data_IF_889831441548
#
_entry.id   IF_889831441548
#
_cell.length_a   1.000
_cell.length_b   1.000
_cell.length_c   1.000
_cell.angle_alpha   90.00
_cell.angle_beta   90.00
_cell.angle_gamma   90.00
#
_symmetry.space_group_name_H-M   'P 1'
#
loop_
_entity.id
_entity.type
_entity.pdbx_description
1 polymer ?
#
# COMPACT_ATOMS: atom_id res chain seq x y z
N UNK A 1 1.40 5.40 0.39
CA UNK A 1 2.10 6.87 1.19
C UNK A 1 3.39 6.98 0.36
N UNK A 2 4.50 6.36 0.33
CA UNK A 2 5.56 6.67 -0.08
C UNK A 2 5.73 7.32 -1.44
N UNK A 3 4.31 7.36 -2.31
CA UNK A 3 4.72 8.09 -3.65
C UNK A 3 4.43 9.40 -3.61
N UNK A 4 3.58 9.84 -2.61
CA UNK A 4 2.90 11.17 -2.61
C UNK A 4 3.41 12.21 -1.45
N UNK A 5 3.63 11.44 0.15
CA UNK A 5 4.87 12.34 0.74
C UNK A 5 6.37 11.76 1.08
N UNK A 6 7.33 12.37 0.79
CA UNK A 6 8.19 11.83 0.46
C UNK A 6 8.89 11.70 2.01
N UNK A 7 8.67 10.41 2.14
CA UNK A 7 9.51 9.62 3.65
C UNK A 7 10.46 8.80 3.27
N UNK A 8 11.20 8.04 3.94
CA UNK A 8 12.07 6.77 3.86
C UNK A 8 11.43 5.40 2.77
N UNK A 9 11.71 5.56 1.90
CA UNK A 9 11.55 4.61 0.47
C UNK A 9 10.44 4.77 -0.45
N UNK A 10 10.44 6.30 -0.38
CA UNK A 10 9.92 7.20 -1.48
C UNK A 10 10.68 6.88 -2.77
N UNK A 11 11.98 6.93 -2.68
CA UNK A 11 12.77 6.64 -4.25
C UNK A 11 13.11 5.42 -4.76
N UNK A 12 12.91 4.82 -3.68
CA UNK A 12 12.73 2.88 -4.29
C UNK A 12 11.31 2.62 -4.67
N UNK A 13 10.45 3.20 -4.49
CA UNK A 13 8.91 2.91 -4.70
C UNK A 13 9.19 3.79 -5.96
N UNK A 14 9.16 4.83 -6.28
CA UNK A 14 9.54 5.16 -7.75
C UNK A 14 10.47 4.71 -9.02
N UNK A 15 11.31 4.40 -8.39
CA UNK A 15 12.63 3.47 -9.25
C UNK A 15 11.54 2.34 -9.57
N UNK A 16 10.97 1.40 -8.82
CA UNK A 16 10.13 -0.12 -8.63
C UNK A 16 9.30 0.43 -9.75
N UNK A 17 8.31 1.41 -9.33
CA UNK A 17 7.09 1.35 -10.52
C UNK A 17 7.32 2.25 -12.06
N UNK A 18 8.80 2.61 -11.93
CA UNK A 18 9.35 2.61 -13.20
C UNK A 18 9.46 1.56 -13.93
N UNK A 19 10.09 0.63 -13.11
CA UNK A 19 10.03 -0.78 -13.87
C UNK A 19 9.03 -1.87 -13.89
N UNK A 20 8.20 -1.44 -13.58
CA UNK A 20 6.75 -2.10 -13.67
C UNK A 20 6.01 -2.37 -14.73
N UNK A 21 5.50 -3.05 -15.07
CA UNK A 21 4.71 -3.17 -16.56
C UNK A 21 3.24 -2.31 -15.62
N UNK A 22 2.86 -2.74 -14.73
CA UNK A 22 1.53 -1.96 -13.66
C UNK A 22 1.87 -1.93 -12.66
N UNK A 23 1.08 -1.45 -11.97
CA UNK A 23 0.65 -0.97 -10.67
C UNK A 23 -0.53 -1.06 -9.97
N UNK A 24 -0.62 -2.11 -9.11
CA UNK A 24 -2.17 -2.74 -8.49
C UNK A 24 -2.12 -2.53 -6.97
N UNK A 25 -2.96 -1.95 -6.44
CA UNK A 25 -3.23 -1.66 -5.37
C UNK A 25 -4.93 -2.07 -4.96
N UNK A 26 -5.59 -2.50 -3.88
CA UNK A 26 -6.89 -2.47 -3.08
C UNK A 26 -7.14 -1.78 -2.99
N UNK A 27 -8.99 -1.20 -3.60
CA UNK A 27 -9.50 -0.45 -3.59
C UNK A 27 -9.55 0.39 -2.20
N UNK A 28 -9.34 -0.22 -0.64
CA UNK A 28 -8.98 0.55 -0.09
C UNK A 28 -8.08 1.46 0.55
N UNK A 29 -6.91 1.39 -0.02
CA UNK A 29 -6.16 2.08 -0.25
C UNK A 29 -6.24 3.86 -0.63
N UNK A 30 -7.34 3.87 -1.14
CA UNK A 30 -7.54 5.36 -1.49
C UNK A 30 -8.25 5.78 0.13
N UNK A 31 -8.46 5.59 0.81
CA UNK A 31 -9.57 5.77 1.98
C UNK A 31 -8.53 5.74 2.64
N UNK A 32 -7.18 5.15 3.12
CA UNK A 32 -5.94 4.80 3.90
C UNK A 32 -5.23 6.49 3.65
N UNK A 33 -5.07 6.20 2.36
CA UNK A 33 -3.86 7.53 1.93
C UNK A 33 -4.82 9.03 2.26
N UNK A 34 -6.40 9.06 1.46
CA UNK A 34 -6.78 10.36 2.61
C UNK A 34 -6.54 10.57 3.74
N UNK A 35 -7.01 9.11 4.30
CA UNK A 35 -6.52 9.37 6.19
C UNK A 35 -5.75 9.91 6.67
N UNK A 36 -4.55 9.56 5.96
CA UNK A 36 -2.98 9.48 6.31
C UNK A 36 -2.52 11.59 6.08
N UNK A 37 -3.05 11.79 5.01
CA UNK A 37 -3.12 13.10 4.50
C UNK A 37 -3.72 14.15 5.45
N UNK A 38 -5.57 13.70 5.68
CA UNK A 38 -5.85 14.70 6.82
C UNK A 38 -5.04 14.30 8.55
N UNK A 39 -4.64 13.27 8.54
CA UNK A 39 -3.90 13.25 9.74
C UNK A 39 -2.29 14.03 9.97
N UNK A 40 -1.76 14.36 8.69
CA UNK A 40 -0.89 15.10 8.96
C UNK A 40 -1.02 16.46 8.66
N UNK A 41 -2.12 16.91 8.04
CA UNK A 41 -2.71 18.58 8.20
C UNK A 41 -2.86 18.39 9.50
N UNK A 42 -3.66 17.25 10.35
CA UNK A 42 -3.99 17.92 11.56
C UNK A 42 -3.01 17.89 12.65
N UNK A 43 -1.74 17.48 12.28
CA UNK A 43 -0.44 17.33 12.75
C UNK A 43 0.45 18.42 12.46
N UNK A 44 -0.54 19.78 11.83
CA UNK A 44 0.00 21.00 11.33
C UNK A 44 1.62 20.45 10.17
N UNK A 45 1.56 18.96 9.73
CA UNK A 45 2.69 18.83 8.82
C UNK A 45 2.51 19.22 7.67
N UNK A 46 1.46 19.67 7.07
CA UNK A 46 1.14 20.67 6.49
C UNK A 46 0.25 21.11 6.16
N UNK A 47 0.44 22.61 5.85
CA UNK A 47 -0.64 23.95 5.40
C UNK A 47 -1.92 23.35 4.47
N UNK A 48 -2.73 23.64 4.66
CA UNK A 48 -4.50 24.62 3.15
C UNK A 48 -3.35 23.39 2.22
N UNK A 49 -3.42 24.70 1.52
CA UNK A 49 -2.81 24.22 0.30
C UNK A 49 -2.16 23.62 0.00
N UNK A 50 -0.94 22.89 0.68
CA UNK A 50 -0.15 21.67 0.71
C UNK A 50 -0.94 20.49 0.54
N UNK A 51 -2.00 20.68 1.45
CA UNK A 51 -2.81 19.58 1.64
C UNK A 51 -3.58 19.55 -0.11
N UNK A 52 -4.11 20.40 0.01
CA UNK A 52 -4.67 20.79 -1.84
C UNK A 52 -4.08 20.14 -2.60
N UNK A 53 -2.82 20.48 -2.57
CA UNK A 53 -1.85 20.07 -3.77
C UNK A 53 -1.33 18.16 -3.46
N UNK A 54 -1.10 17.79 -2.47
CA UNK A 54 -1.15 16.71 -2.59
C UNK A 54 -2.30 15.39 -2.64
N UNK A 55 -3.58 16.13 -2.19
CA UNK A 55 -5.23 15.55 -2.61
C UNK A 55 -4.86 15.31 -4.68
N UNK A 56 -4.65 16.38 -5.04
CA UNK A 56 -5.13 16.68 -6.26
C UNK A 56 -3.59 15.56 -7.38
N UNK A 57 -2.79 15.15 -6.43
CA UNK A 57 -1.56 14.20 -6.69
C UNK A 57 -2.06 12.92 -6.56
N UNK A 58 -2.74 12.93 -5.41
CA UNK A 58 -3.62 11.70 -5.41
C UNK A 58 -4.89 11.31 -6.30
N UNK A 59 -5.35 12.30 -7.04
CA UNK A 59 -6.03 11.60 -8.02
C UNK A 59 -5.17 11.12 -9.18
N UNK A 60 -4.04 12.12 -9.23
CA UNK A 60 -3.34 11.63 -10.67
C UNK A 60 -2.74 9.86 -10.53
N UNK A 61 -2.38 9.69 -9.16
CA UNK A 61 -1.49 8.61 -9.09
C UNK A 61 -2.75 7.47 -9.23
N UNK A 62 -3.68 7.92 -8.76
CA UNK A 62 -5.05 7.00 -8.56
C UNK A 62 -5.19 6.35 -10.47
N UNK A 63 -5.67 7.45 -11.06
CA UNK A 63 -5.63 7.17 -12.49
C UNK A 63 -4.48 6.20 -12.90
N UNK A 64 -3.27 5.99 -12.52
CA UNK A 64 -2.56 5.65 -13.14
C UNK A 64 -1.74 4.08 -12.64
N UNK A 65 -2.95 3.33 -11.84
CA UNK A 65 -2.77 2.33 -10.63
C UNK A 65 -4.01 1.86 -10.73
N UNK A 66 -4.06 0.62 -11.08
CA UNK A 66 -5.28 -0.69 -11.16
C UNK A 66 -5.72 -1.04 -9.66
N UNK A 67 -7.03 -0.94 -9.61
CA UNK A 67 -7.27 -1.57 -8.43
C UNK A 67 -8.19 -3.28 -8.01
N UNK A 68 -8.01 -3.44 -7.14
CA UNK A 68 -8.92 -4.75 -6.50
C UNK A 68 -9.76 -3.95 -5.50
N UNK A 69 -11.15 -4.67 -6.03
CA UNK A 69 -12.18 -3.92 -5.78
C UNK A 69 -12.16 -5.31 -4.40
N UNK A 70 -13.30 -4.60 -3.50
CA UNK A 70 -13.25 -5.17 -2.05
C UNK A 70 -14.37 -5.73 -2.12
N UNK A 71 -14.87 -7.31 -2.34
CA UNK A 71 -15.93 -7.85 -2.45
C UNK A 71 -15.65 -8.57 -0.82
N UNK A 72 -17.08 -9.50 -1.02
CA UNK A 72 -17.28 -10.63 0.27
C UNK A 72 -16.09 -11.75 -0.16
N UNK A 73 -15.50 -12.20 -1.00
CA UNK A 73 -14.42 -12.85 -0.88
C UNK A 73 -13.56 -12.81 -0.80
N UNK A 74 -12.73 -11.42 -0.86
CA UNK A 74 -11.78 -10.89 -0.28
C UNK A 74 -11.35 -10.62 1.17
N UNK A 75 -12.90 -10.10 1.45
CA UNK A 75 -12.69 -9.55 2.92
C UNK A 75 -12.76 -11.27 3.70
N UNK A 76 -13.51 -12.45 3.10
CA UNK A 76 -13.29 -13.75 3.99
C UNK A 76 -11.63 -14.02 3.84
N UNK A 77 -11.12 -14.00 2.99
CA UNK A 77 -10.21 -14.02 2.87
C UNK A 77 -8.91 -13.43 3.55
N UNK A 78 -9.25 -12.04 3.95
CA UNK A 78 -8.76 -10.97 4.52
C UNK A 78 -8.54 -11.89 5.53
N UNK A 79 -10.19 -11.94 6.49
CA UNK A 79 -10.03 -12.46 7.65
C UNK A 79 -9.22 -13.78 8.55
N UNK A 80 -9.39 -15.18 7.30
CA UNK A 80 -8.73 -16.22 7.66
C UNK A 80 -6.87 -15.69 7.82
N UNK A 81 -6.40 -14.73 6.73
CA UNK A 81 -4.86 -14.15 6.81
C UNK A 81 -4.98 -13.49 7.86
N UNK A 82 -5.36 -12.72 8.36
CA UNK A 82 -5.55 -11.82 9.62
C UNK A 82 -5.45 -12.79 10.53
N UNK A 83 -5.94 -14.21 10.91
CA UNK A 83 -6.04 -14.34 12.02
C UNK A 83 -4.65 -15.86 12.14
N UNK A 84 -4.17 -16.06 10.42
CA UNK A 84 -3.15 -16.75 10.30
C UNK A 84 -1.73 -16.31 10.87
N UNK A 85 -1.99 -15.00 10.36
CA UNK A 85 -0.28 -14.17 10.53
C UNK A 85 -0.49 -12.56 11.83
N UNK A 86 -1.89 -12.53 12.19
CA UNK A 86 -1.69 -11.78 13.49
C UNK A 86 -1.78 -10.21 12.77
N UNK A 87 -2.55 -10.09 11.56
CA UNK A 87 -2.47 -8.65 11.12
C UNK A 87 -3.74 -7.93 11.12
N UNK A 88 -3.47 -6.32 10.99
CA UNK A 88 -4.45 -5.55 11.63
C UNK A 88 -5.77 -6.00 10.28
N UNK A 89 -6.96 -5.67 10.33
CA UNK A 89 -7.90 -5.73 9.60
C UNK A 89 -7.28 -5.35 7.84
N UNK A 90 -6.99 -3.66 7.81
CA UNK A 90 -6.24 -3.38 6.83
C UNK A 90 -5.24 -4.04 6.04
N UNK A 91 -4.62 -4.51 6.44
CA UNK A 91 -3.16 -5.00 6.11
C UNK A 91 -3.49 -6.69 5.36
N UNK A 92 -4.13 -7.04 6.30
CA UNK A 92 -5.04 -8.53 6.00
C UNK A 92 -5.54 -8.28 4.90
N UNK A 93 -6.42 -7.08 4.00
CA UNK A 93 -6.99 -6.61 3.16
C UNK A 93 -5.76 -6.52 2.00
N UNK A 94 -4.81 -6.31 1.90
CA UNK A 94 -3.91 -5.52 1.21
C UNK A 94 -3.51 -7.32 0.64
N UNK A 95 -2.94 -7.42 1.80
CA UNK A 95 -2.51 -9.08 1.94
C UNK A 95 -3.35 -10.43 0.73
N UNK A 96 -4.48 -10.21 1.36
CA UNK A 96 -5.51 -10.86 0.33
C UNK A 96 -5.44 -10.25 -1.07
N UNK A 97 -5.54 -9.31 -1.27
CA UNK A 97 -5.27 -8.64 -2.61
C UNK A 97 -4.15 -8.78 -3.34
N UNK A 98 -3.10 -9.28 -2.90
CA UNK A 98 -1.62 -9.86 -3.20
C UNK A 98 -1.75 -10.97 -3.60
N UNK A 99 -2.31 -11.70 -3.21
CA UNK A 99 -2.74 -13.51 -2.88
C UNK A 99 -3.65 -13.63 -4.14
N UNK A 100 -4.43 -12.48 -4.44
CA UNK A 100 -5.77 -12.75 -5.43
C UNK A 100 -5.18 -12.12 -6.99
N UNK A 101 -4.03 -11.96 -7.35
CA UNK A 101 -3.15 -11.79 -8.89
C UNK A 101 -2.55 -12.77 -8.95
N UNK A 102 -2.94 -12.90 -10.38
CA UNK A 102 -2.04 -13.92 -11.07
C UNK A 102 -0.56 -13.75 -11.14
N UNK A 103 0.55 -14.66 -11.40
CA UNK A 103 1.94 -14.43 -11.44
C UNK A 103 2.65 -14.30 -10.75
N UNK A 104 4.02 -13.47 -10.52
CA UNK A 104 4.51 -13.23 -9.78
C UNK A 104 4.72 -11.75 -9.39
N UNK A 105 3.93 -11.35 -8.29
CA UNK A 105 4.17 -10.02 -8.30
C UNK A 105 5.16 -9.91 -7.00
N UNK A 106 5.69 -8.60 -7.21
CA UNK A 106 6.35 -7.79 -6.26
C UNK A 106 5.66 -6.99 -5.49
N UNK A 107 5.38 -7.70 -4.11
CA UNK A 107 4.88 -6.84 -3.61
C UNK A 107 5.39 -5.55 -2.54
N UNK A 108 5.39 -4.29 -2.71
CA UNK A 108 5.89 -3.27 -2.03
C UNK A 108 5.31 -2.82 -0.82
N UNK A 109 5.98 -3.29 0.18
CA UNK A 109 5.56 -2.76 1.46
C UNK A 109 6.89 -2.30 2.41
N UNK A 110 6.16 -1.70 3.32
CA UNK A 110 7.16 -0.75 4.13
C UNK A 110 7.03 -1.79 5.53
N UNK A 111 5.29 -2.23 5.99
CA UNK A 111 4.96 -3.01 7.16
C UNK A 111 6.05 -3.97 7.38
N UNK A 112 6.41 -3.44 8.86
CA UNK A 112 6.85 -5.14 8.98
C UNK A 112 6.18 -6.20 8.87
N UNK A 113 5.21 -6.52 9.73
CA UNK A 113 4.22 -7.31 10.56
C UNK A 113 3.69 -7.71 8.36
N UNK A 114 2.96 -6.97 8.05
CA UNK A 114 2.50 -7.12 6.80
C UNK A 114 3.82 -7.95 5.97
N UNK A 115 4.95 -6.59 5.52
CA UNK A 115 6.12 -7.88 4.99
C UNK A 115 6.58 -9.20 5.42
N UNK A 116 6.35 -9.26 6.75
CA UNK A 116 6.71 -10.97 7.17
C UNK A 116 5.62 -11.65 6.76
N UNK A 117 4.58 -11.41 6.81
CA UNK A 117 3.55 -12.51 6.28
C UNK A 117 3.63 -12.59 4.47
N UNK A 118 3.53 -11.66 4.02
CA UNK A 118 3.84 -11.73 2.09
C UNK A 118 5.18 -12.64 2.28
N UNK A 119 6.70 -12.09 3.27
CA UNK A 119 7.62 -12.96 2.83
C UNK A 119 7.24 -14.80 3.14
N UNK A 120 6.31 -15.07 4.01
CA UNK A 120 6.22 -16.28 4.76
C UNK A 120 5.45 -17.01 3.58
N UNK A 121 4.47 -16.09 2.48
CA UNK A 121 3.66 -17.26 1.15
C UNK A 121 4.48 -17.00 0.19
N UNK A 122 6.42 -16.67 0.38
CA UNK A 122 6.94 -16.92 -1.11
C UNK A 122 6.98 -15.67 -1.95
N UNK A 123 6.25 -14.67 -1.57
CA UNK A 123 6.48 -13.19 -2.82
C UNK A 123 7.43 -12.31 -2.45
N UNK A 124 8.02 -12.12 -3.73
CA UNK A 124 9.25 -11.03 -4.07
C UNK A 124 8.73 -9.58 -3.13
N UNK A 125 9.82 -9.39 -2.68
CA UNK A 125 9.38 -7.97 -1.68
C UNK A 125 10.15 -6.72 -2.49
N UNK A 126 9.26 -5.42 -2.29
CA UNK A 126 9.76 -4.18 -2.59
C UNK A 126 9.79 -3.16 -1.33
N UNK A 127 11.31 -2.91 -0.65
CA UNK A 127 12.54 -2.64 -0.98
C UNK A 127 12.94 -4.38 -0.74
N UNK A 128 14.28 -4.98 -1.51
CA UNK A 128 14.02 -6.38 -0.81
C UNK A 128 14.52 -6.59 0.53
N UNK A 129 15.65 -5.52 1.21
CA UNK A 129 15.60 -6.05 2.59
C UNK A 129 14.44 -5.10 3.27
N UNK A 130 14.69 -5.27 5.03
CA UNK A 130 13.41 -4.78 5.70
C UNK A 130 14.24 -3.80 5.67
N UNK A 131 13.92 -2.29 6.06
CA UNK A 131 14.17 -0.88 6.42
C UNK A 131 15.06 -1.33 7.69
N UNK A 132 16.47 -0.87 8.36
CA UNK A 132 16.65 -1.21 9.62
C UNK A 132 16.20 0.17 9.98
N UNK A 133 15.37 0.33 11.33
CA UNK A 133 14.67 0.87 12.09
C UNK A 133 15.51 1.84 12.94
#
# INVERSE_FOLDING_TARGET
>A
MKLLLAEDGSQEMREGRTSAAFTVTVLIANAELASAIGAAHRAGRLNRPERDDVMSEVGRLWDAVETIDVDESLVRKAADLSGRFGLRGYDSVHLAGLTSLPGEPVFACWDRDLRRAAAMMNYALLPPEANPR
#
